data_IF_569225247220
#
_entry.id   IF_569225247220
#
_cell.length_a   1.000
_cell.length_b   1.000
_cell.length_c   1.000
_cell.angle_alpha   90.00
_cell.angle_beta   90.00
_cell.angle_gamma   90.00
#
_symmetry.space_group_name_H-M   'P 1'
#
loop_
_entity.id
_entity.type
_entity.pdbx_description
1 polymer ?
#
# COMPACT_ATOMS: atom_id res chain seq x y z
N UNK A 1 14.43 15.40 4.81
CA UNK A 1 16.13 15.39 4.67
C UNK A 1 16.05 15.30 3.40
N UNK A 2 15.76 15.72 1.97
CA UNK A 2 15.92 15.80 1.06
C UNK A 2 16.69 14.92 -0.40
N UNK A 3 17.22 14.86 -1.00
CA UNK A 3 17.02 13.71 -2.54
C UNK A 3 18.19 13.01 -2.11
N UNK A 4 18.72 13.12 -1.15
CA UNK A 4 20.41 12.31 -0.55
C UNK A 4 20.13 11.11 0.01
N UNK A 5 18.94 11.36 1.19
CA UNK A 5 18.59 10.27 1.60
C UNK A 5 17.49 9.48 1.21
N UNK A 6 16.38 10.02 0.32
CA UNK A 6 15.82 8.97 -1.08
C UNK A 6 16.70 8.78 -1.85
N UNK A 7 17.74 9.15 -2.82
CA UNK A 7 18.72 8.11 -3.20
C UNK A 7 19.73 7.31 -2.18
N UNK A 8 19.81 7.05 -1.01
CA UNK A 8 20.19 5.94 -0.46
C UNK A 8 19.40 4.97 -0.09
N UNK A 9 17.84 5.25 0.04
CA UNK A 9 16.81 4.48 0.27
C UNK A 9 16.41 3.65 -1.26
N UNK A 10 16.86 4.41 -2.67
CA UNK A 10 16.81 3.76 -3.74
C UNK A 10 17.70 2.98 -3.88
N UNK A 11 18.80 3.29 -4.05
CA UNK A 11 19.95 2.58 -4.00
C UNK A 11 20.00 0.93 -3.33
N UNK A 12 19.16 0.94 -1.88
CA UNK A 12 19.66 0.03 -0.89
C UNK A 12 18.21 -0.95 -1.30
N UNK A 13 17.53 -0.13 -1.92
CA UNK A 13 16.37 -1.54 -2.35
C UNK A 13 16.51 -1.71 -4.00
N UNK A 14 17.75 -1.30 -5.28
CA UNK A 14 17.92 -2.03 -5.52
C UNK A 14 18.76 -3.12 -5.16
N UNK A 15 19.55 -2.93 -4.30
CA UNK A 15 20.64 -3.65 -3.48
C UNK A 15 20.15 -4.93 -3.22
N UNK A 16 18.69 -4.94 -2.46
CA UNK A 16 18.04 -5.79 -1.74
C UNK A 16 16.90 -6.59 -3.06
N UNK A 17 16.72 -6.02 -4.62
CA UNK A 17 15.64 -6.41 -5.43
C UNK A 17 14.60 -6.21 -4.41
N UNK A 18 14.36 -4.99 -3.76
CA UNK A 18 12.82 -4.91 -3.43
C UNK A 18 11.73 -4.64 -4.36
N UNK A 19 10.91 -5.34 -3.78
CA UNK A 19 9.60 -5.22 -4.95
C UNK A 19 9.14 -4.44 -5.47
N UNK A 20 9.10 -3.29 -4.53
CA UNK A 20 8.07 -2.30 -5.03
C UNK A 20 9.18 -0.77 -5.09
N UNK A 21 9.08 -0.03 -6.30
CA UNK A 21 9.93 1.54 -6.39
C UNK A 21 9.28 2.54 -5.87
N UNK A 22 7.93 2.15 -4.98
CA UNK A 22 6.93 3.34 -4.44
C UNK A 22 8.46 3.74 -3.42
N UNK A 23 8.76 5.10 -3.22
CA UNK A 23 9.65 5.94 -2.05
C UNK A 23 8.26 5.74 -0.50
N UNK A 24 7.57 6.80 -0.85
CA UNK A 24 6.88 6.82 0.35
C UNK A 24 6.60 5.59 1.62
N UNK A 25 6.97 5.27 2.58
CA UNK A 25 6.56 5.01 3.30
C UNK A 25 7.05 3.20 3.60
N UNK A 26 8.82 3.27 2.72
CA UNK A 26 9.39 2.41 2.12
C UNK A 26 10.55 2.50 4.25
N UNK A 27 9.92 1.44 5.27
CA UNK A 27 10.72 0.98 6.43
C UNK A 27 11.81 0.47 6.02
N UNK A 28 13.03 0.83 6.70
CA UNK A 28 14.13 -0.06 6.56
C UNK A 28 14.55 -0.14 8.61
N UNK A 29 14.26 -1.71 8.76
CA UNK A 29 14.83 -2.09 9.74
C UNK A 29 16.41 -1.72 10.44
N UNK A 30 16.52 -1.18 11.13
CA UNK A 30 18.14 -0.91 12.00
C UNK A 30 19.00 -2.05 11.70
N UNK A 31 18.70 -2.93 12.09
CA UNK A 31 19.13 -4.37 11.80
C UNK A 31 20.08 -3.97 10.12
N UNK A 32 19.41 -3.49 9.15
CA UNK A 32 19.42 -3.76 7.73
C UNK A 32 20.21 -2.45 7.27
N UNK A 33 19.86 -1.00 7.85
CA UNK A 33 19.81 0.03 7.89
C UNK A 33 21.29 0.27 8.18
N UNK A 34 21.60 0.40 9.15
CA UNK A 34 23.06 0.36 9.96
C UNK A 34 24.27 -0.06 8.74
N UNK A 35 24.70 -1.55 8.95
CA UNK A 35 25.42 -2.21 8.22
C UNK A 35 25.35 -1.41 6.50
N UNK A 36 24.34 -1.29 5.66
CA UNK A 36 23.94 -0.37 4.61
C UNK A 36 24.46 0.63 4.63
N UNK A 37 24.16 1.36 5.56
CA UNK A 37 24.92 2.78 5.67
C UNK A 37 26.35 3.36 5.87
N UNK A 38 27.09 2.28 6.81
CA UNK A 38 28.53 2.16 7.03
C UNK A 38 28.90 1.41 6.09
N UNK A 39 28.67 0.89 5.02
CA UNK A 39 28.83 0.31 3.97
C UNK A 39 29.51 1.83 2.92
N UNK A 40 28.33 2.64 2.64
CA UNK A 40 28.30 3.83 1.45
C UNK A 40 29.02 4.74 2.60
N UNK A 41 28.83 4.85 3.41
CA UNK A 41 29.97 5.55 4.19
C UNK A 41 31.03 5.66 4.22
N UNK A 42 32.24 4.28 4.00
CA UNK A 42 33.10 4.19 4.04
C UNK A 42 33.68 4.51 1.98
N UNK A 43 32.62 4.83 1.51
CA UNK A 43 33.23 5.45 -0.17
C UNK A 43 32.36 4.32 -0.82
N UNK A 44 31.81 2.98 -0.61
CA UNK A 44 31.74 1.91 -1.40
C UNK A 44 30.20 1.95 -1.98
N UNK A 45 29.85 2.81 -2.01
CA UNK A 45 28.34 3.27 -2.68
C UNK A 45 28.60 2.74 -4.22
N UNK A 46 30.02 2.78 -5.17
CA UNK A 46 30.12 2.60 -6.16
C UNK A 46 29.97 0.64 -6.54
N UNK A 47 30.03 -0.02 -5.72
CA UNK A 47 30.33 -1.29 -5.74
C UNK A 47 28.98 -1.80 -4.80
N UNK A 48 27.96 -1.30 -5.06
CA UNK A 48 26.46 -1.37 -4.48
C UNK A 48 25.61 -1.63 -5.72
N UNK A 49 25.28 -3.02 -6.16
CA UNK A 49 24.04 -3.16 -6.67
C UNK A 49 23.39 -1.81 -6.93
N UNK A 50 22.89 -1.48 -8.35
CA UNK A 50 21.83 -0.56 -8.91
C UNK A 50 22.30 0.75 -8.42
N UNK A 51 24.13 1.68 -8.58
CA UNK A 51 24.37 2.69 -8.23
C UNK A 51 24.23 3.21 -9.35
N UNK A 52 24.19 2.98 -10.39
CA UNK A 52 23.00 3.56 -11.56
C UNK A 52 22.34 4.21 -11.81
N UNK A 53 21.62 4.11 -10.88
CA UNK A 53 20.06 3.88 -10.85
C UNK A 53 20.05 5.43 -10.37
N UNK A 54 21.05 6.08 -9.83
CA UNK A 54 21.62 7.28 -9.08
C UNK A 54 21.96 8.04 -9.94
N UNK A 55 22.00 9.25 -9.82
CA UNK A 55 22.56 10.04 -10.72
C UNK A 55 23.81 10.32 -10.47
N UNK A 56 25.11 10.90 -11.86
CA UNK A 56 26.58 10.76 -11.30
C UNK A 56 26.70 11.66 -10.43
N UNK A 57 26.00 13.30 -10.37
CA UNK A 57 26.28 14.60 -9.61
C UNK A 57 25.39 13.68 -7.80
N UNK A 58 24.90 13.12 -7.98
CA UNK A 58 24.01 12.31 -6.61
C UNK A 58 25.40 11.53 -5.51
N UNK A 59 25.80 10.68 -6.61
CA UNK A 59 26.82 9.60 -6.17
C UNK A 59 27.43 10.19 -5.18
N UNK A 60 28.62 10.62 -5.44
CA UNK A 60 29.65 11.74 -4.59
C UNK A 60 29.07 11.87 -3.07
N UNK A 61 27.68 12.64 -3.04
CA UNK A 61 27.54 13.04 -2.08
C UNK A 61 26.54 11.81 -0.87
N UNK A 62 26.75 10.89 -1.46
CA UNK A 62 25.90 9.01 -1.01
C UNK A 62 26.84 8.99 0.63
N UNK A 63 27.40 9.08 0.28
CA UNK A 63 28.86 9.03 1.27
C UNK A 63 28.49 9.64 2.73
N UNK A 64 28.27 11.59 2.22
CA UNK A 64 27.85 12.30 3.39
C UNK A 64 26.80 12.37 3.52
N UNK A 65 26.10 11.86 3.10
CA UNK A 65 24.11 11.05 3.76
C UNK A 65 24.36 10.26 4.22
N UNK A 66 24.98 9.24 4.08
CA UNK A 66 24.84 7.97 4.76
C UNK A 66 25.51 8.75 6.65
N UNK A 67 26.90 9.53 6.75
CA UNK A 67 27.44 9.61 7.51
C UNK A 67 26.52 10.56 8.18
N UNK A 68 25.56 11.58 7.93
CA UNK A 68 24.67 11.88 8.62
C UNK A 68 23.35 11.70 9.25
N UNK A 69 23.24 10.25 8.32
CA UNK A 69 22.03 9.53 8.49
C UNK A 69 22.38 8.72 9.79
N UNK A 70 23.50 8.07 9.82
CA UNK A 70 24.12 7.22 10.75
C UNK A 70 24.18 8.22 12.48
N UNK A 71 24.90 9.16 11.95
CA UNK A 71 24.81 10.47 13.63
C UNK A 71 23.55 10.51 13.96
N UNK A 72 22.23 10.62 13.11
CA UNK A 72 21.03 11.02 13.28
C UNK A 72 20.17 9.53 13.97
N UNK A 73 20.49 8.78 13.61
CA UNK A 73 20.48 7.22 14.34
C UNK A 73 21.20 6.79 15.75
N UNK A 74 22.44 6.97 15.87
CA UNK A 74 23.17 7.26 16.59
C UNK A 74 22.91 7.88 18.19
N UNK A 75 22.11 9.03 18.06
CA UNK A 75 21.85 10.20 18.91
C UNK A 75 19.83 9.72 19.12
N UNK A 76 19.05 9.50 17.90
CA UNK A 76 17.47 9.32 18.23
C UNK A 76 17.65 7.79 18.98
N UNK A 77 18.10 6.86 18.47
CA UNK A 77 18.20 5.34 18.93
C UNK A 77 17.00 4.94 18.11
N UNK A 78 16.06 5.32 16.94
CA UNK A 78 15.14 4.80 16.61
C UNK A 78 14.72 3.41 16.07
N UNK A 79 13.53 2.95 16.03
CA UNK A 79 13.31 1.43 15.87
C UNK A 79 13.86 1.52 14.51
N UNK A 80 13.22 2.09 13.69
CA UNK A 80 13.73 1.91 11.89
C UNK A 80 13.61 2.79 11.41
N UNK A 81 14.05 3.06 10.20
CA UNK A 81 14.41 4.18 8.95
C UNK A 81 13.22 3.94 8.32
N UNK A 82 12.36 5.46 7.95
CA UNK A 82 11.26 5.35 7.29
C UNK A 82 11.65 6.29 6.12
N UNK A 83 11.39 6.22 4.71
CA UNK A 83 11.61 7.24 3.91
C UNK A 83 10.38 7.44 3.31
N UNK A 84 9.96 9.11 3.10
CA UNK A 84 8.88 9.32 2.75
C UNK A 84 9.37 10.17 0.76
N UNK A 85 8.51 10.03 0.32
CA UNK A 85 8.53 11.31 -0.75
C UNK A 85 8.17 12.21 -0.83
N UNK A 86 7.43 12.65 0.15
CA UNK A 86 6.70 13.76 0.96
C UNK A 86 8.48 14.28 1.51
N UNK A 87 8.28 15.45 1.57
CA UNK A 87 9.24 16.57 2.31
C UNK A 87 8.45 18.08 2.89
N UNK A 88 9.48 18.69 3.11
CA UNK A 88 9.03 19.89 4.15
C UNK A 88 8.20 21.00 3.58
N UNK A 89 8.30 21.09 2.02
CA UNK A 89 7.47 21.49 1.46
C UNK A 89 6.06 21.49 0.92
N UNK A 90 5.74 20.05 1.45
CA UNK A 90 4.16 19.50 1.12
C UNK A 90 3.88 19.70 2.26
N UNK A 91 4.92 18.90 3.93
CA UNK A 91 4.58 19.34 4.86
C UNK A 91 3.82 20.47 5.60
N UNK A 92 4.58 21.82 5.03
CA UNK A 92 3.98 22.67 5.16
C UNK A 92 2.89 23.40 4.26
N UNK A 93 2.80 22.78 3.24
CA UNK A 93 1.42 23.18 2.26
C UNK A 93 0.14 22.78 3.32
N UNK A 94 0.27 21.23 3.56
CA UNK A 94 -0.53 20.61 4.53
C UNK A 94 -0.80 21.50 5.58
N UNK A 95 -0.14 22.15 6.22
CA UNK A 95 -0.25 22.64 7.70
C UNK A 95 -0.98 23.98 7.41
N UNK A 96 -0.82 24.41 6.11
CA UNK A 96 -1.66 25.48 5.66
C UNK A 96 -3.43 25.11 5.35
N UNK A 97 -3.95 23.87 5.35
CA UNK A 97 -4.97 23.71 4.89
C UNK A 97 -6.02 23.69 6.14
N UNK A 98 -7.63 24.17 5.95
CA UNK A 98 -8.30 24.39 7.46
C UNK A 98 -7.71 22.43 8.42
N UNK A 99 -8.27 23.09 9.53
CA UNK A 99 -8.25 21.74 10.62
C UNK A 99 -9.03 20.51 10.12
N UNK A 100 -9.84 20.72 9.47
CA UNK A 100 -11.19 19.61 9.05
C UNK A 100 -10.15 18.62 8.03
N UNK A 101 -9.79 19.66 7.33
CA UNK A 101 -9.04 18.79 6.33
C UNK A 101 -7.51 17.98 6.43
N UNK A 102 -7.25 18.47 7.51
CA UNK A 102 -5.58 18.18 8.04
C UNK A 102 -6.19 16.98 8.97
N UNK A 103 -7.28 16.56 9.09
CA UNK A 103 -7.97 15.46 10.00
C UNK A 103 -8.45 14.74 9.06
N UNK A 104 -8.57 14.79 7.69
CA UNK A 104 -9.05 13.84 7.07
C UNK A 104 -8.12 12.53 6.45
N UNK A 105 -8.86 11.44 6.81
CA UNK A 105 -7.31 10.44 6.15
C UNK A 105 -7.33 9.86 4.97
N UNK A 106 -5.99 10.23 4.58
CA UNK A 106 -5.53 10.55 3.04
C UNK A 106 -5.62 9.51 2.16
N UNK A 107 -5.77 8.46 3.01
CA UNK A 107 -5.51 6.96 1.91
C UNK A 107 -7.46 6.73 1.69
N UNK A 108 -8.37 7.75 2.24
CA UNK A 108 -9.80 6.98 2.42
C UNK A 108 -9.88 8.03 1.05
N UNK A 109 -9.92 9.26 1.31
CA UNK A 109 -9.78 10.48 0.49
C UNK A 109 -9.36 10.11 -1.04
N UNK A 110 -8.16 9.20 -0.88
CA UNK A 110 -7.78 9.17 -2.36
C UNK A 110 -8.25 7.82 -2.96
N UNK A 111 -8.74 7.08 -2.12
CA UNK A 111 -9.18 5.85 -2.60
C UNK A 111 -11.07 6.41 -3.27
N UNK A 112 -11.46 6.93 -2.17
CA UNK A 112 -13.30 7.84 -3.03
C UNK A 112 -12.99 8.63 -4.06
N UNK A 113 -11.79 9.36 -4.13
CA UNK A 113 -11.72 10.17 -5.28
C UNK A 113 -11.71 9.59 -6.88
N UNK A 114 -10.57 8.41 -6.35
CA UNK A 114 -10.60 7.26 -7.46
C UNK A 114 -11.43 6.71 -7.73
N UNK A 115 -12.53 6.37 -6.63
CA UNK A 115 -13.78 5.38 -7.28
C UNK A 115 -14.32 6.16 -7.99
N UNK A 116 -14.52 7.68 -7.91
CA UNK A 116 -16.02 8.57 -8.24
C UNK A 116 -15.26 8.65 -9.73
N UNK A 117 -13.46 8.35 -10.07
CA UNK A 117 -13.55 8.57 -11.30
C UNK A 117 -13.18 7.61 -12.24
N UNK A 118 -13.19 6.39 -11.37
CA UNK A 118 -13.14 5.40 -12.59
C UNK A 118 -13.85 4.17 -11.94
N UNK A 119 -14.82 3.81 -11.29
CA UNK A 119 -15.83 2.87 -10.64
C UNK A 119 -17.26 3.09 -11.58
N UNK A 120 -17.82 2.11 -11.79
CA UNK A 120 -19.09 2.31 -12.04
C UNK A 120 -20.43 2.51 -10.86
N UNK A 121 -19.86 2.64 -10.07
CA UNK A 121 -20.59 3.06 -8.71
C UNK A 121 -19.77 3.20 -7.81
N UNK A 122 -19.67 4.63 -7.50
CA UNK A 122 -19.14 4.79 -6.02
C UNK A 122 -19.95 4.32 -5.06
N UNK A 123 -21.17 4.84 -5.25
CA UNK A 123 -22.73 4.19 -4.11
C UNK A 123 -22.03 3.08 -3.71
N UNK A 124 -22.47 2.03 -4.71
CA UNK A 124 -22.44 0.43 -4.20
C UNK A 124 -20.57 0.05 -3.89
N UNK A 125 -19.52 0.83 -3.94
CA UNK A 125 -18.06 0.51 -3.22
C UNK A 125 -18.42 0.77 -1.78
N UNK A 126 -18.70 2.11 -1.50
CA UNK A 126 -19.34 2.15 -0.13
C UNK A 126 -20.39 1.27 0.95
N UNK A 127 -21.34 0.80 -0.20
CA UNK A 127 -22.02 -0.20 0.85
C UNK A 127 -21.34 -1.74 0.67
N UNK A 128 -20.49 -1.86 -0.41
CA UNK A 128 -19.75 -2.64 -0.29
C UNK A 128 -18.64 -2.57 1.04
N UNK A 129 -18.23 -1.75 1.73
CA UNK A 129 -17.30 -1.39 2.79
C UNK A 129 -18.16 -1.69 3.37
N UNK A 130 -19.07 -0.92 3.74
CA UNK A 130 -20.08 -1.68 5.18
C UNK A 130 -20.21 -2.47 5.43
N UNK A 131 -20.49 -3.38 4.12
CA UNK A 131 -20.69 -4.80 4.75
C UNK A 131 -20.01 -5.61 5.11
N UNK A 132 -19.02 -5.52 4.24
CA UNK A 132 -17.82 -6.18 4.31
C UNK A 132 -16.96 -6.13 6.23
N UNK A 133 -17.48 -4.98 6.57
CA UNK A 133 -17.27 -4.78 7.53
C UNK A 133 -18.28 -5.59 8.89
N UNK A 134 -19.20 -5.42 8.56
CA UNK A 134 -20.45 -6.09 9.40
C UNK A 134 -20.19 -8.00 9.54
N UNK A 135 -19.65 -8.13 8.11
CA UNK A 135 -19.27 -9.56 7.74
C UNK A 135 -18.17 -9.70 9.05
N UNK A 136 -17.20 -8.92 9.03
CA UNK A 136 -15.89 -9.06 9.72
C UNK A 136 -16.29 -9.54 11.01
N UNK A 137 -17.21 -8.54 11.42
CA UNK A 137 -17.93 -8.60 12.96
C UNK A 137 -18.60 -9.83 13.19
N UNK A 138 -19.31 -10.16 12.42
CA UNK A 138 -20.26 -11.24 12.40
C UNK A 138 -19.23 -12.97 12.59
N UNK A 139 -18.48 -12.29 11.87
CA UNK A 139 -17.66 -14.11 11.76
C UNK A 139 -16.24 -13.72 12.81
N UNK A 140 -16.70 -12.88 13.64
CA UNK A 140 -15.24 -12.73 14.87
C UNK A 140 -14.09 -12.26 14.74
N UNK A 141 -13.61 -11.94 13.30
CA UNK A 141 -12.58 -11.39 12.68
C UNK A 141 -12.43 -10.12 13.27
N UNK A 142 -11.42 -10.24 14.36
CA UNK A 142 -10.71 -8.39 14.72
C UNK A 142 -10.27 -7.96 13.85
N UNK A 143 -10.51 -6.73 13.45
CA UNK A 143 -9.39 -6.04 13.07
C UNK A 143 -8.48 -4.74 13.88
N UNK A 144 -7.45 -4.52 13.32
CA UNK A 144 -6.89 -3.02 13.87
C UNK A 144 -7.43 -2.35 13.27
N UNK A 145 -7.19 -1.21 13.78
CA UNK A 145 -7.25 0.70 13.06
C UNK A 145 -6.92 0.64 11.37
N UNK A 146 -5.69 0.36 11.70
CA UNK A 146 -5.08 0.17 9.93
C UNK A 146 -5.66 -1.39 9.19
N UNK A 147 -6.02 -2.02 9.34
CA UNK A 147 -6.70 -3.39 8.59
C UNK A 147 -8.31 -3.06 8.21
N UNK A 148 -9.30 -2.63 9.06
CA UNK A 148 -9.86 -1.93 9.19
C UNK A 148 -10.14 -0.55 7.81
N UNK A 149 -8.85 0.27 8.19
CA UNK A 149 -9.10 1.29 6.92
C UNK A 149 -8.58 0.84 5.40
N UNK A 150 -7.60 -0.21 5.55
CA UNK A 150 -6.95 -0.95 4.16
C UNK A 150 -7.92 -2.07 3.85
N UNK A 151 -9.18 -2.68 4.75
CA UNK A 151 -10.30 -3.64 4.14
C UNK A 151 -11.40 -1.96 3.35
N UNK A 152 -11.36 -1.31 3.87
CA UNK A 152 -12.11 0.15 3.11
C UNK A 152 -11.88 0.33 2.19
N UNK A 153 -10.40 1.13 2.30
CA UNK A 153 -10.13 1.65 0.73
C UNK A 153 -10.11 0.46 -0.07
N UNK A 154 -9.40 -1.16 -0.16
CA UNK A 154 -9.85 -2.38 -0.92
C UNK A 154 -11.08 -2.14 -1.79
N UNK A 155 -12.37 -1.86 -1.12
CA UNK A 155 -13.82 -1.90 -1.26
C UNK A 155 -13.62 -0.81 -1.96
N UNK A 156 -13.60 0.74 -1.69
CA UNK A 156 -13.77 1.88 -2.92
C UNK A 156 -12.79 1.62 -3.66
N UNK A 157 -11.73 0.15 -4.12
CA UNK A 157 -11.02 0.43 -5.52
C UNK A 157 -11.02 -0.58 -5.80
N UNK A 158 -12.41 -1.26 -5.52
CA UNK A 158 -12.97 -2.92 -5.82
C UNK A 158 -13.32 -2.89 -7.11
N UNK A 159 -13.70 -2.18 -8.34
CA UNK A 159 -13.95 -1.79 -9.41
C UNK A 159 -13.37 -0.59 -9.95
N UNK A 160 -12.14 -0.28 -9.84
CA UNK A 160 -10.86 0.62 -10.62
C UNK A 160 -10.93 0.17 -11.95
N UNK A 161 -10.37 -1.31 -12.12
CA UNK A 161 -10.26 -1.99 -13.17
C UNK A 161 -11.11 -2.35 -14.42
N UNK A 162 -12.16 -2.13 -13.81
CA UNK A 162 -13.85 -2.61 -14.46
C UNK A 162 -13.37 -2.34 -15.97
N UNK A 163 -13.19 -1.20 -16.58
CA UNK A 163 -12.98 -1.17 -17.86
C UNK A 163 -11.61 -1.47 -18.89
N UNK A 164 -10.69 -2.62 -18.09
CA UNK A 164 -10.10 -3.48 -18.75
C UNK A 164 -10.85 -4.48 -19.24
N UNK A 165 -9.83 -5.19 -20.01
CA UNK A 165 -10.25 -6.79 -20.85
C UNK A 165 -10.89 -7.60 -19.57
N UNK A 166 -11.83 -8.74 -19.52
CA UNK A 166 -12.34 -9.26 -17.96
C UNK A 166 -11.19 -9.87 -18.02
N UNK A 167 -10.24 -10.91 -18.78
CA UNK A 167 -9.01 -11.45 -18.61
C UNK A 167 -7.67 -10.71 -17.84
N UNK A 168 -7.79 -9.47 -17.67
CA UNK A 168 -6.70 -8.35 -17.21
C UNK A 168 -7.50 -7.62 -16.10
N UNK A 169 -8.38 -8.28 -15.64
CA UNK A 169 -8.64 -6.65 -14.69
C UNK A 169 -8.37 -6.87 -13.33
N UNK A 170 -7.90 -8.21 -13.07
CA UNK A 170 -7.01 -8.72 -11.70
C UNK A 170 -6.14 -7.93 -11.90
N UNK A 171 -4.61 -8.42 -12.86
CA UNK A 171 -3.19 -7.45 -13.26
C UNK A 171 -3.76 -6.01 -12.81
N UNK A 172 -4.56 -5.55 -13.64
CA UNK A 172 -4.83 -3.86 -14.05
C UNK A 172 -4.82 -3.14 -12.51
N UNK A 173 -5.67 -4.12 -11.91
CA UNK A 173 -6.40 -3.34 -10.34
C UNK A 173 -5.05 -3.58 -9.29
N UNK A 174 -4.81 -4.55 -9.44
CA UNK A 174 -3.42 -4.45 -8.64
C UNK A 174 -2.26 -3.78 -9.26
N UNK A 175 -1.94 -3.62 -10.15
CA UNK A 175 -1.00 -3.10 -10.93
C UNK A 175 -1.47 -1.27 -10.33
N UNK A 176 -2.17 -1.11 -10.54
CA UNK A 176 -2.89 0.74 -10.26
C UNK A 176 -2.73 0.69 -8.67
N UNK A 177 -3.07 -0.20 -7.74
CA UNK A 177 -3.11 -0.32 -6.68
C UNK A 177 -2.39 -0.11 -5.75
N UNK A 178 -1.02 -1.09 -6.36
CA UNK A 178 0.72 -1.04 -6.01
C UNK A 178 1.50 -0.50 -6.97
N UNK A 179 1.00 0.51 -7.17
CA UNK A 179 2.30 1.28 -7.53
C UNK A 179 1.40 3.34 -7.76
N UNK A 180 0.11 2.86 -7.11
CA UNK A 180 -0.61 4.61 -7.05
C UNK A 180 -0.07 5.27 -6.36
N UNK A 181 -0.16 6.64 -6.34
CA UNK A 181 0.71 7.70 -4.87
C UNK A 181 -0.39 7.29 -3.98
N UNK A 182 -1.06 6.87 -3.46
CA UNK A 182 -1.60 6.87 -2.13
C UNK A 182 -0.40 7.58 -1.02
N UNK A 183 -1.49 8.05 0.11
CA UNK A 183 -0.30 8.42 1.60
C UNK A 183 -1.12 7.85 2.60
N UNK A 184 -0.45 7.66 3.45
CA UNK A 184 -1.24 7.11 4.90
C UNK A 184 -1.39 5.59 4.49
N UNK A 185 -0.33 5.15 3.64
CA UNK A 185 -0.10 3.29 3.71
C UNK A 185 0.93 2.80 3.69
N UNK A 186 0.93 2.20 4.71
CA UNK A 186 2.66 1.23 3.93
C UNK A 186 2.70 0.09 3.23
N UNK A 187 3.93 -0.36 2.64
CA UNK A 187 4.23 -1.14 1.86
C UNK A 187 3.17 -2.65 2.22
N UNK A 188 3.34 -3.20 3.43
CA UNK A 188 2.69 -4.44 3.85
C UNK A 188 0.65 -3.98 3.55
N UNK A 189 0.47 -2.87 3.62
CA UNK A 189 -1.21 -2.63 3.38
C UNK A 189 -1.40 -2.11 1.94
N UNK A 190 -0.26 -1.72 1.27
CA UNK A 190 -0.71 -1.58 -0.20
C UNK A 190 -0.62 -2.76 -0.96
N UNK A 191 0.46 -3.68 -0.27
CA UNK A 191 0.47 -5.19 -0.73
C UNK A 191 -1.27 -5.94 -0.81
N UNK A 192 -1.58 -5.45 0.91
CA UNK A 192 -3.28 -6.37 1.07
C UNK A 192 -3.99 -5.66 -0.13
N UNK A 193 -4.31 -4.43 -0.05
CA UNK A 193 -5.29 -3.76 -1.01
C UNK A 193 -5.24 -4.07 -2.77
N UNK A 194 -4.09 -4.44 -2.93
CA UNK A 194 -3.63 -4.56 -4.03
C UNK A 194 -3.86 -6.29 -4.82
N UNK A 195 -3.83 -7.50 -3.69
CA UNK A 195 -3.95 -8.67 -3.37
C UNK A 195 -5.45 -8.92 -3.49
N UNK A 196 -6.32 -8.00 -2.27
CA UNK A 196 -7.51 -8.52 -2.35
C UNK A 196 -8.36 -7.88 -3.50
N UNK A 197 -8.03 -6.74 -4.52
CA UNK A 197 -8.54 -6.56 -5.13
C UNK A 197 -8.25 -7.51 -6.52
N UNK A 198 -7.14 -8.64 -6.49
CA UNK A 198 -6.91 -8.98 -7.39
C UNK A 198 -7.68 -10.97 -7.45
N UNK A 199 -7.63 -10.66 -6.04
CA UNK A 199 -8.69 -12.24 -5.63
C UNK A 199 -10.13 -11.70 -5.84
N UNK A 200 -10.45 -10.70 -5.99
CA UNK A 200 -12.06 -10.57 -6.50
C UNK A 200 -12.06 -10.58 -7.63
N UNK A 201 -11.11 -10.59 -8.50
CA UNK A 201 -11.34 -10.70 -10.37
C UNK A 201 -10.80 -11.93 -10.46
N UNK A 202 -9.55 -12.77 -10.77
CA UNK A 202 -8.99 -13.85 -10.42
C UNK A 202 -9.62 -14.98 -9.47
N UNK A 203 -10.13 -14.75 -8.72
CA UNK A 203 -10.66 -15.74 -7.66
C UNK A 203 -9.23 -15.59 -6.81
N UNK A 204 -9.41 -17.36 -6.12
CA UNK A 204 -8.16 -17.87 -5.37
C UNK A 204 -7.01 -18.74 -5.94
N UNK A 205 -6.99 -17.72 -7.12
CA UNK A 205 -5.74 -18.56 -8.57
C UNK A 205 -4.30 -17.83 -8.02
N UNK A 206 -3.44 -18.56 -7.13
CA UNK A 206 -2.38 -17.58 -7.35
C UNK A 206 -1.34 -17.51 -8.41
N UNK A 207 -1.05 -18.77 -9.42
CA UNK A 207 -0.65 -19.26 -10.76
C UNK A 207 0.03 -17.41 -11.62
N UNK A 208 -0.92 -16.52 -11.20
CA UNK A 208 -0.57 -15.41 -11.96
C UNK A 208 -0.31 -14.02 -11.46
N UNK A 209 0.23 -14.16 -9.33
CA UNK A 209 0.85 -13.46 -9.03
C UNK A 209 2.13 -14.08 -9.06
N UNK A 210 3.10 -12.45 -9.42
CA UNK A 210 4.41 -12.61 -9.09
C UNK A 210 5.03 -12.61 -7.22
N UNK A 211 5.66 -13.23 -7.00
CA UNK A 211 5.85 -13.58 -5.93
C UNK A 211 6.35 -12.37 -4.95
N UNK A 212 6.80 -10.98 -6.03
CA UNK A 212 7.61 -10.02 -5.64
C UNK A 212 6.00 -9.34 -4.29
N UNK A 213 5.05 -9.38 -5.42
CA UNK A 213 4.18 -8.14 -3.97
C UNK A 213 3.88 -9.33 -3.40
N UNK A 214 3.46 -10.28 -3.22
CA UNK A 214 3.18 -11.36 -2.12
C UNK A 214 3.86 -11.64 -0.89
N UNK A 215 5.26 -11.34 -1.15
CA UNK A 215 7.04 -10.93 -0.34
C UNK A 215 6.52 -9.95 0.84
N UNK A 216 5.66 -8.71 0.35
CA UNK A 216 5.60 -7.57 1.41
C UNK A 216 4.37 -7.99 1.87
N UNK A 217 3.65 -8.74 1.70
CA UNK A 217 2.42 -9.04 2.76
C UNK A 217 2.87 -10.14 3.63
N UNK A 218 2.51 -9.93 4.90
CA UNK A 218 2.45 -10.74 5.92
C UNK A 218 1.84 -11.95 6.04
N UNK A 219 1.89 -12.80 6.44
CA UNK A 219 0.77 -14.17 6.25
C UNK A 219 -0.53 -14.08 6.39
N UNK A 220 -0.85 -13.32 7.51
CA UNK A 220 -1.79 -12.65 7.84
C UNK A 220 -2.77 -12.17 7.16
N UNK A 221 -1.81 -11.03 6.74
CA UNK A 221 -2.76 -10.07 5.18
C UNK A 221 -3.13 -10.71 4.39
N UNK A 222 -1.98 -11.51 3.92
CA UNK A 222 -2.14 -12.84 2.31
C UNK A 222 -3.62 -13.34 2.86
N UNK A 223 -3.71 -14.38 3.84
CA UNK A 223 -5.04 -14.78 3.87
C UNK A 223 -6.15 -13.72 4.02
N UNK A 224 -6.15 -12.70 4.79
CA UNK A 224 -7.30 -11.67 4.37
C UNK A 224 -7.39 -11.17 3.49
N UNK A 225 -6.75 -10.77 2.63
CA UNK A 225 -6.62 -10.27 1.29
C UNK A 225 -7.58 -11.45 0.57
N UNK A 226 -6.54 -12.58 0.93
CA UNK A 226 -8.29 -13.72 -0.35
C UNK A 226 -9.49 -14.14 0.30
N UNK A 227 -9.75 -13.90 1.77
CA UNK A 227 -10.89 -13.63 2.57
C UNK A 227 -11.39 -12.70 1.88
N UNK A 228 -11.03 -11.30 1.94
CA UNK A 228 -11.55 -9.78 1.37
C UNK A 228 -11.82 -9.99 -0.02
N UNK A 229 -10.95 -10.60 -1.26
CA UNK A 229 -11.37 -10.60 -2.66
C UNK A 229 -12.30 -11.84 -2.32
N UNK A 230 -12.84 -12.91 -2.15
CA UNK A 230 -13.77 -13.93 -1.97
C UNK A 230 -14.71 -13.09 -1.71
N UNK A 231 -15.01 -12.29 -0.73
CA UNK A 231 -16.45 -11.65 -0.43
C UNK A 231 -17.06 -10.91 -1.48
N UNK A 232 -15.80 -10.17 -1.82
CA UNK A 232 -15.88 -9.03 -2.72
C UNK A 232 -16.54 -9.61 -3.94
N UNK A 233 -16.11 -10.54 -4.35
CA UNK A 233 -16.33 -11.29 -5.76
C UNK A 233 -17.35 -11.82 -5.62
N UNK A 234 -17.95 -12.58 -4.28
CA UNK A 234 -19.43 -13.09 -3.94
C UNK A 234 -20.54 -11.64 -4.41
N UNK A 235 -20.21 -10.70 -3.89
CA UNK A 235 -20.91 -9.70 -3.90
C UNK A 235 -21.21 -8.83 -5.30
N UNK A 236 -20.35 -9.27 -5.55
CA UNK A 236 -20.13 -8.39 -7.45
C UNK A 236 -20.72 -9.47 -7.95
N UNK A 237 -21.04 -10.84 -8.05
CA UNK A 237 -22.03 -11.70 -8.57
C UNK A 237 -23.23 -11.07 -8.66
N UNK A 238 -24.25 -11.25 -7.36
CA UNK A 238 -25.23 -11.01 -7.34
C UNK A 238 -25.97 -9.79 -7.38
N UNK A 239 -24.91 -8.76 -7.23
CA UNK A 239 -25.33 -6.92 -7.06
C UNK A 239 -25.17 -6.43 -8.36
N UNK A 240 -24.00 -6.67 -9.29
CA UNK A 240 -23.88 -6.64 -10.35
C UNK A 240 -23.06 -4.78 -10.32
N UNK A 241 -22.72 -4.49 -9.06
CA UNK A 241 -22.28 -3.31 -9.09
C UNK A 241 -23.65 -2.55 -9.13
N UNK A 242 -24.21 -3.07 -9.12
CA UNK A 242 -25.75 -1.67 -8.74
C UNK A 242 -25.81 -1.10 -7.26
N UNK A 243 -25.95 0.25 -6.87
CA UNK A 243 -26.34 0.47 -5.66
C UNK A 243 -27.66 0.27 -5.27
N UNK A 244 -28.01 0.25 -3.96
CA UNK A 244 -28.89 -0.27 -3.37
C UNK A 244 -29.04 -2.02 -3.28
N UNK A 245 -28.29 -2.83 -3.95
CA UNK A 245 -28.78 -4.27 -3.78
C UNK A 245 -28.05 -4.88 -2.77
N UNK A 246 -26.67 -4.06 -2.32
CA UNK A 246 -26.07 -5.01 -1.01
C UNK A 246 -27.06 -4.62 0.41
N UNK A 247 -27.27 -3.41 0.70
CA UNK A 247 -28.55 -3.02 1.57
C UNK A 247 -29.74 -3.95 1.39
N UNK A 248 -30.20 -4.30 0.82
CA UNK A 248 -31.45 -5.31 0.75
C UNK A 248 -31.09 -6.81 0.69
N UNK A 249 -29.93 -7.03 0.93
CA UNK A 249 -29.88 -8.50 1.06
C UNK A 249 -29.32 -8.40 2.59
N UNK A 250 -29.58 -8.64 3.62
CA UNK A 250 -29.27 -8.23 5.24
C UNK A 250 -28.68 -9.84 5.42
N UNK A 251 -27.04 -9.70 6.02
CA UNK A 251 -26.73 -10.56 6.27
C UNK A 251 -27.34 -11.35 7.78
N UNK A 252 -27.41 -12.64 7.77
CA UNK A 252 -28.09 -13.18 9.07
C UNK A 252 -26.72 -14.72 9.40
N UNK A 253 -26.29 -14.99 10.69
CA UNK A 253 -26.29 -15.82 10.83
C UNK A 253 -27.01 -17.10 11.41
N UNK A 254 -27.84 -17.75 9.54
CA UNK A 254 -28.44 -18.74 10.16
C UNK A 254 -27.35 -19.94 10.37
N UNK A 255 -27.46 -20.46 11.48
CA UNK A 255 -26.33 -21.01 12.33
C UNK A 255 -25.75 -22.18 11.47
N UNK A 256 -24.70 -22.62 11.14
CA UNK A 256 -24.11 -23.76 10.54
C UNK A 256 -24.24 -24.57 12.06
N UNK A 257 -25.33 -24.98 12.02
CA UNK A 257 -25.65 -26.48 12.84
C UNK A 257 -24.71 -28.13 12.41
#
# INVERSE_FOLDING_TARGET
VGGTWRNLAKLRRGAVHYPLRVMHEYDSPLAEAVPYLKKVAKGEAANIDGIHTVSKNRQSLLAFGAIALLEVIERMQPRSVMFSALGVREGYLYSLLPEDQQLTDPLISAAEELSVLRARSPIHAQELADWTGQVMQIVGIGETGNEARYRIAACLLADIGWRAHPDYRGAQSLNIIAHGAFVGIDHPGRAFMALANFFRHEGMIDDALSDDLRSLAPAHYYDRAKLLGSLMRVVYLYSAAMPGVIPSAPIGTHGLE
#
